data_IF_734160640554
#
_entry.id   IF_734160640554
#
_cell.length_a   1.000
_cell.length_b   1.000
_cell.length_c   1.000
_cell.angle_alpha   90.00
_cell.angle_beta   90.00
_cell.angle_gamma   90.00
#
_symmetry.space_group_name_H-M   'P 1'
#
loop_
_entity.id
_entity.type
_entity.pdbx_description
1 polymer ?
#
# COMPACT_ATOMS: atom_id res chain seq x y z
N UNK A 1 13.14 -16.87 -13.00
CA UNK A 1 11.94 -16.68 -12.96
C UNK A 1 11.23 -17.24 -11.59
N UNK A 2 11.52 -16.09 -11.22
CA UNK A 2 11.26 -16.83 -9.08
C UNK A 2 9.85 -17.45 -9.62
N UNK A 3 9.51 -18.77 -9.19
CA UNK A 3 7.86 -19.32 -9.00
C UNK A 3 7.02 -18.33 -8.09
N UNK A 4 6.10 -18.35 -8.58
CA UNK A 4 5.02 -17.35 -8.71
C UNK A 4 4.33 -17.62 -6.74
N UNK A 5 3.72 -16.79 -5.98
CA UNK A 5 3.71 -16.79 -4.66
C UNK A 5 2.47 -18.16 -4.54
N UNK A 6 1.64 -18.31 -5.89
CA UNK A 6 0.46 -19.65 -5.29
C UNK A 6 1.53 -20.70 -5.74
N UNK A 7 2.54 -20.58 -6.24
CA UNK A 7 3.18 -22.38 -6.45
C UNK A 7 3.82 -22.43 -5.15
N UNK A 8 4.73 -21.17 -4.68
CA UNK A 8 5.31 -21.36 -3.15
C UNK A 8 4.11 -21.29 -1.74
N UNK A 9 2.79 -21.61 -2.32
CA UNK A 9 1.91 -21.35 -1.07
C UNK A 9 1.28 -20.53 -0.43
N UNK A 10 2.06 -19.65 -0.83
CA UNK A 10 1.59 -18.07 -0.72
C UNK A 10 -0.22 -17.62 -1.00
N UNK A 11 -0.64 -17.22 -0.29
CA UNK A 11 -2.30 -16.30 -0.16
C UNK A 11 -2.29 -15.18 0.37
N UNK A 12 -3.00 -14.72 -0.28
CA UNK A 12 -3.68 -13.19 0.71
C UNK A 12 -4.59 -13.56 1.96
N UNK A 13 -4.02 -12.91 2.74
CA UNK A 13 -5.19 -13.27 4.52
C UNK A 13 -6.31 -12.57 3.72
N UNK A 14 -7.33 -13.09 4.18
CA UNK A 14 -8.38 -12.11 4.74
C UNK A 14 -8.43 -10.67 5.64
N UNK A 15 -8.37 -9.41 5.08
CA UNK A 15 -8.54 -8.12 6.57
C UNK A 15 -9.05 -8.42 7.74
N UNK A 16 -10.03 -9.69 7.84
CA UNK A 16 -10.63 -9.93 8.96
C UNK A 16 -9.85 -10.62 10.07
N UNK A 17 -8.36 -10.87 9.10
CA UNK A 17 -7.59 -11.85 9.97
C UNK A 17 -6.61 -11.19 11.00
N UNK A 18 -5.77 -11.79 11.99
CA UNK A 18 -5.38 -11.48 13.02
C UNK A 18 -3.98 -10.80 12.37
N UNK A 19 -3.81 -9.29 12.82
CA UNK A 19 -2.73 -8.53 12.08
C UNK A 19 -1.51 -8.02 12.82
N UNK A 20 -0.32 -7.83 12.59
CA UNK A 20 0.84 -7.74 13.11
C UNK A 20 0.60 -5.96 13.68
N UNK A 21 0.28 -5.74 12.12
CA UNK A 21 0.24 -3.89 12.41
C UNK A 21 -0.56 -3.38 10.88
N UNK A 22 -0.62 -1.99 11.25
CA UNK A 22 -0.68 -1.25 9.84
C UNK A 22 -0.04 -0.25 9.09
N UNK A 23 0.16 -0.24 7.97
CA UNK A 23 1.24 0.83 7.17
C UNK A 23 -0.09 2.10 7.18
N UNK A 24 0.53 3.05 7.67
CA UNK A 24 -0.15 4.55 7.22
C UNK A 24 0.84 5.41 6.60
N UNK A 25 0.48 7.13 5.76
CA UNK A 25 1.36 7.69 5.54
C UNK A 25 1.19 8.78 6.22
N UNK A 26 1.83 10.27 6.87
CA UNK A 26 1.48 11.43 6.99
C UNK A 26 1.02 12.38 5.77
N UNK A 27 0.14 12.86 5.86
CA UNK A 27 -0.53 13.68 4.84
C UNK A 27 -0.10 15.24 4.41
N UNK A 28 1.15 15.34 3.50
CA UNK A 28 1.86 16.08 3.80
C UNK A 28 1.82 17.36 2.18
N UNK A 29 1.71 16.41 1.39
CA UNK A 29 1.34 16.47 -0.57
C UNK A 29 0.70 17.95 -0.21
N UNK A 30 1.42 19.20 -0.89
CA UNK A 30 0.67 20.67 -1.27
C UNK A 30 -0.79 20.34 -2.55
N UNK A 31 -1.18 20.87 -2.06
CA UNK A 31 -2.91 20.68 -3.05
C UNK A 31 -3.48 19.58 -3.44
N UNK A 32 -3.13 18.88 -2.81
CA UNK A 32 -4.39 17.28 -2.32
C UNK A 32 -4.37 18.02 -1.05
N UNK A 33 -3.81 18.59 -0.28
CA UNK A 33 -4.30 18.68 1.14
C UNK A 33 -4.45 20.21 1.62
N UNK A 34 -5.62 21.16 1.47
CA UNK A 34 -5.55 22.78 1.74
C UNK A 34 -4.76 22.69 2.91
N UNK A 35 -4.29 24.29 3.11
CA UNK A 35 -3.49 24.62 4.37
C UNK A 35 -2.74 23.66 5.10
N UNK A 36 -1.58 23.04 4.42
CA UNK A 36 -0.67 22.67 4.79
C UNK A 36 -1.26 21.53 5.68
N UNK A 37 -2.47 20.71 4.61
CA UNK A 37 -3.01 19.64 5.55
C UNK A 37 -3.75 19.61 6.65
N UNK A 38 -3.76 20.78 7.30
CA UNK A 38 -4.14 20.92 8.96
C UNK A 38 -5.25 19.43 9.04
N UNK A 39 -6.40 19.70 8.75
CA UNK A 39 -7.71 19.39 8.62
C UNK A 39 -7.22 17.44 8.45
N UNK A 40 -6.67 17.12 7.56
CA UNK A 40 -6.12 15.89 7.53
C UNK A 40 -5.04 15.32 8.25
N UNK A 41 -4.53 16.13 8.68
CA UNK A 41 -3.14 15.52 9.96
C UNK A 41 -4.40 15.65 11.02
N UNK A 42 -5.03 16.06 11.46
CA UNK A 42 -5.83 16.26 12.94
C UNK A 42 -6.63 15.00 12.88
N UNK A 43 -7.42 14.39 11.27
CA UNK A 43 -8.37 12.86 10.72
C UNK A 43 -7.66 12.06 10.87
N UNK A 44 -6.07 11.88 10.32
CA UNK A 44 -5.44 11.35 10.19
C UNK A 44 -4.72 10.72 11.97
N UNK A 45 -4.55 11.97 12.80
CA UNK A 45 -4.02 11.57 13.93
C UNK A 45 -5.04 10.70 14.98
N UNK A 46 -6.62 11.11 14.53
CA UNK A 46 -7.58 10.71 15.50
C UNK A 46 -7.55 8.84 14.63
N UNK A 47 -7.52 8.60 13.23
CA UNK A 47 -7.49 7.07 12.89
C UNK A 47 -6.13 6.64 13.51
N UNK A 48 -5.20 7.07 13.47
CA UNK A 48 -3.66 6.53 13.54
C UNK A 48 -3.77 5.95 15.14
N UNK A 49 -4.20 6.87 16.14
CA UNK A 49 -4.53 6.82 17.36
C UNK A 49 -5.54 5.82 17.74
N UNK A 50 -6.79 5.62 17.01
CA UNK A 50 -7.42 4.26 17.75
C UNK A 50 -6.81 3.00 16.91
N UNK A 51 -6.21 3.11 15.85
CA UNK A 51 -5.80 1.85 15.37
C UNK A 51 -4.82 1.55 16.59
N UNK A 52 -3.73 1.99 16.70
CA UNK A 52 -2.71 1.66 17.98
C UNK A 52 -2.93 1.54 19.23
N UNK A 53 -3.93 1.43 19.38
CA UNK A 53 -5.12 0.73 20.73
C UNK A 53 -4.69 -1.24 20.63
N UNK A 54 -5.18 -1.53 18.83
CA UNK A 54 -5.31 -2.41 18.94
C UNK A 54 -3.95 -3.23 18.48
N UNK A 55 -2.95 -2.36 17.31
CA UNK A 55 -1.68 -3.13 17.06
C UNK A 55 -0.80 -2.05 16.68
N UNK A 56 -0.22 -2.89 16.02
CA UNK A 56 1.59 -1.61 15.75
C UNK A 56 0.91 -0.76 14.45
N UNK A 57 1.24 0.25 14.89
CA UNK A 57 1.15 1.43 13.63
C UNK A 57 2.66 1.89 13.00
N UNK A 58 3.08 1.66 11.84
CA UNK A 58 4.12 2.32 11.03
C UNK A 58 3.72 2.87 10.22
N UNK A 59 4.41 4.41 10.88
CA UNK A 59 3.93 5.30 9.71
C UNK A 59 4.95 5.55 9.33
N UNK A 60 5.16 6.29 7.75
CA UNK A 60 6.09 6.99 7.01
C UNK A 60 5.84 8.28 7.26
N UNK A 61 6.70 8.86 7.28
CA UNK A 61 6.83 10.50 7.47
C UNK A 61 8.54 10.99 7.10
N UNK A 62 8.63 11.79 5.90
CA UNK A 62 9.54 12.69 5.95
C UNK A 62 10.27 13.03 7.06
N UNK A 63 11.59 13.53 7.14
CA UNK A 63 12.21 13.72 8.30
C UNK A 63 12.01 15.68 8.77
N UNK A 64 11.56 16.31 7.40
CA UNK A 64 11.17 17.47 7.69
C UNK A 64 9.54 17.72 8.40
N UNK A 65 8.69 16.56 8.06
CA UNK A 65 7.97 16.63 9.14
C UNK A 65 7.22 15.50 10.29
N UNK A 66 8.62 14.98 10.69
CA UNK A 66 8.96 13.75 11.68
C UNK A 66 8.30 14.87 12.97
N UNK A 67 9.06 15.41 13.33
CA UNK A 67 8.92 16.35 14.35
C UNK A 67 7.25 17.08 14.51
N UNK A 68 6.53 17.01 13.37
CA UNK A 68 5.60 18.16 13.52
C UNK A 68 4.18 16.87 13.69
N UNK A 69 4.22 15.71 13.00
CA UNK A 69 3.86 13.90 13.51
C UNK A 69 4.26 13.78 14.62
N UNK A 70 5.23 14.01 15.13
CA UNK A 70 5.39 13.57 16.60
C UNK A 70 4.50 14.80 17.61
N UNK A 71 4.70 15.39 17.32
CA UNK A 71 3.78 16.66 18.22
C UNK A 71 2.30 16.17 18.43
N UNK A 72 1.98 15.38 17.10
CA UNK A 72 0.31 14.99 17.19
C UNK A 72 0.11 13.51 17.95
N UNK A 73 1.24 12.78 17.55
CA UNK A 73 1.23 10.82 17.77
C UNK A 73 2.19 10.45 19.29
N UNK A 74 3.06 11.02 19.58
CA UNK A 74 4.21 11.34 20.39
C UNK A 74 4.61 9.75 20.18
N UNK A 75 4.53 8.99 20.97
CA UNK A 75 5.14 7.55 21.07
C UNK A 75 4.50 6.50 20.67
N UNK A 76 3.41 6.72 20.20
CA UNK A 76 1.80 5.56 19.81
C UNK A 76 2.41 4.90 18.32
N UNK A 77 3.48 5.45 17.66
CA UNK A 77 4.08 4.35 16.26
C UNK A 77 4.89 4.48 16.24
N UNK A 78 5.39 3.36 15.03
CA UNK A 78 6.88 3.41 14.52
C UNK A 78 6.94 3.99 13.18
N UNK A 79 8.11 5.43 13.49
CA UNK A 79 7.82 6.56 12.80
C UNK A 79 9.15 5.79 11.54
N UNK A 80 8.95 5.78 10.60
CA UNK A 80 9.65 5.22 9.47
C UNK A 80 10.12 6.71 8.16
N UNK A 81 11.50 6.75 7.94
CA UNK A 81 11.42 7.15 6.98
C UNK A 81 11.62 7.33 5.84
N UNK A 82 10.33 6.86 4.93
CA UNK A 82 10.31 6.32 3.47
C UNK A 82 9.78 7.66 2.47
N UNK A 83 10.18 7.73 1.74
CA UNK A 83 9.92 8.67 0.71
C UNK A 83 8.39 8.41 0.19
N UNK A 84 7.49 9.24 -0.11
CA UNK A 84 5.93 9.30 -0.48
C UNK A 84 5.49 10.08 -1.55
N UNK A 85 5.19 9.97 -2.14
CA UNK A 85 4.42 12.01 -3.10
C UNK A 85 2.64 12.25 -2.52
N UNK A 86 1.90 11.13 -1.99
CA UNK A 86 1.05 11.46 -1.28
C UNK A 86 0.47 10.66 -0.15
N UNK A 87 -0.13 10.66 0.50
CA UNK A 87 -0.39 9.81 1.94
C UNK A 87 -1.70 8.19 1.48
N UNK A 88 -1.29 7.38 0.44
CA UNK A 88 -2.71 6.60 0.11
C UNK A 88 -1.64 5.11 0.58
N UNK A 89 -1.62 4.47 1.54
CA UNK A 89 -0.83 3.58 2.18
C UNK A 89 -1.38 1.90 1.75
N UNK A 90 -3.06 2.24 1.21
CA UNK A 90 -3.59 1.02 1.19
C UNK A 90 -3.58 0.98 -0.41
N UNK A 91 -2.99 1.84 -1.39
CA UNK A 91 -2.95 1.55 -2.94
C UNK A 91 -0.88 1.73 -2.98
N UNK A 92 -0.52 2.01 -2.53
CA UNK A 92 1.08 2.40 -2.44
C UNK A 92 1.78 1.15 -1.75
N UNK A 93 1.33 0.61 -0.51
CA UNK A 93 1.85 -0.32 0.59
C UNK A 93 2.15 -1.45 -0.43
N UNK A 94 2.64 -2.50 0.29
CA UNK A 94 3.27 -4.17 -0.14
C UNK A 94 1.06 -4.61 0.18
N UNK A 95 1.19 -5.52 -0.97
CA UNK A 95 0.17 -6.35 -0.58
C UNK A 95 1.00 -8.12 0.37
N UNK A 96 0.61 -7.69 1.41
CA UNK A 96 1.17 -9.02 2.46
C UNK A 96 0.91 -10.39 1.98
N UNK A 97 1.52 -11.27 1.83
CA UNK A 97 0.90 -12.91 1.35
C UNK A 97 1.50 -13.54 2.98
N UNK A 98 1.03 -14.40 3.28
CA UNK A 98 1.13 -15.70 3.80
C UNK A 98 1.45 -17.19 3.21
N UNK A 99 2.23 -17.86 3.89
CA UNK A 99 2.07 -18.96 3.73
C UNK A 99 1.85 -20.34 5.01
N UNK A 100 1.12 -21.39 4.42
CA UNK A 100 1.13 -21.75 5.60
C UNK A 100 1.36 -22.28 7.10
N UNK A 101 2.75 -21.73 7.02
CA UNK A 101 4.03 -21.16 7.97
C UNK A 101 3.87 -19.87 8.53
N UNK A 102 3.02 -19.06 8.11
CA UNK A 102 3.14 -17.80 8.53
C UNK A 102 4.36 -17.35 8.07
N UNK A 103 4.65 -17.15 7.32
CA UNK A 103 5.72 -16.69 6.56
C UNK A 103 5.03 -15.65 5.70
N UNK A 104 5.99 -14.63 5.60
CA UNK A 104 5.71 -13.30 4.81
C UNK A 104 5.81 -13.42 3.49
N UNK A 105 5.33 -12.50 2.48
CA UNK A 105 5.93 -12.50 1.39
C UNK A 105 5.24 -11.10 1.26
N UNK A 106 5.48 -9.64 0.29
CA UNK A 106 5.61 -8.59 0.16
C UNK A 106 5.30 -7.99 -1.01
N UNK A 107 4.15 -8.62 -1.95
CA UNK A 107 3.58 -8.24 -3.20
C UNK A 107 4.40 -6.48 -3.40
N UNK A 108 5.19 -6.29 -4.76
CA UNK A 108 5.54 -4.94 -4.56
C UNK A 108 4.31 -4.58 -6.06
N UNK A 109 3.81 -4.08 -6.51
CA UNK A 109 2.94 -3.94 -7.70
C UNK A 109 3.67 -2.65 -8.12
N UNK A 110 3.24 -2.38 -9.44
CA UNK A 110 3.62 -1.35 -9.73
C UNK A 110 1.92 -0.04 -10.03
N UNK A 111 2.60 0.88 -9.18
CA UNK A 111 2.14 2.27 -8.93
C UNK A 111 2.23 3.16 -9.99
N UNK A 112 0.64 3.55 -9.98
CA UNK A 112 1.10 5.03 -11.05
C UNK A 112 0.06 6.33 -11.12
N UNK A 113 -0.18 6.29 -10.05
CA UNK A 113 -1.07 7.39 -9.36
C UNK A 113 -2.58 7.67 -9.74
N UNK A 114 -3.04 6.24 -10.18
CA UNK A 114 -3.95 5.82 -10.40
C UNK A 114 -4.78 5.77 -12.00
N UNK A 115 -3.71 5.88 -13.10
CA UNK A 115 -3.92 5.93 -14.07
C UNK A 115 -2.73 6.75 -15.18
N UNK A 116 -1.29 7.13 -14.64
CA UNK A 116 -0.46 7.55 -15.05
C UNK A 116 -0.61 8.98 -15.73
N UNK A 117 -0.04 8.36 -17.06
CA UNK A 117 -0.05 9.80 -18.39
C UNK A 117 -1.55 9.58 -18.64
N UNK A 118 -2.75 8.76 -18.48
CA UNK A 118 -3.78 8.49 -19.12
C UNK A 118 -5.08 9.61 -18.45
N UNK A 119 -4.90 9.02 -17.07
CA UNK A 119 -5.90 9.83 -16.27
C UNK A 119 -5.85 9.72 -14.66
N UNK A 120 -4.14 9.97 -14.48
CA UNK A 120 -3.64 9.47 -13.40
C UNK A 120 -3.84 11.14 -12.65
N UNK A 121 -3.81 10.81 -10.95
CA UNK A 121 -4.20 12.45 -10.14
C UNK A 121 -2.91 12.88 -10.19
N UNK A 122 -1.87 12.75 -10.36
CA UNK A 122 -0.69 13.02 -10.24
C UNK A 122 0.89 12.50 -11.28
N UNK A 123 1.24 13.68 -11.56
CA UNK A 123 2.56 12.79 -12.52
C UNK A 123 3.79 12.34 -11.65
N UNK A 124 4.09 12.94 -10.53
CA UNK A 124 5.25 12.59 -10.18
C UNK A 124 4.95 11.79 -8.96
N UNK A 125 5.12 10.33 -9.07
CA UNK A 125 4.55 9.00 -8.16
C UNK A 125 5.84 8.12 -7.94
N UNK A 126 7.30 8.24 -8.37
CA UNK A 126 7.95 7.37 -7.90
C UNK A 126 8.54 7.15 -7.00
N UNK A 127 8.14 7.97 -5.72
CA UNK A 127 8.22 7.73 -4.38
C UNK A 127 7.62 6.81 -4.10
N UNK A 128 6.25 6.51 -4.11
CA UNK A 128 5.41 6.13 -4.15
C UNK A 128 4.96 4.61 -4.52
N UNK A 129 5.49 4.72 -6.01
CA UNK A 129 6.45 3.35 -6.57
C UNK A 129 7.36 2.89 -5.75
N UNK A 130 7.87 3.29 -4.92
CA UNK A 130 9.03 2.04 -4.09
C UNK A 130 8.22 2.11 -2.86
N UNK A 131 7.19 2.34 -2.30
CA UNK A 131 6.59 2.34 -1.14
C UNK A 131 6.95 0.86 -0.19
N UNK A 132 6.53 -0.03 -1.34
CA UNK A 132 6.13 -1.58 -1.10
C UNK A 132 7.52 -2.10 -1.12
N UNK A 133 8.77 -2.12 -1.74
CA UNK A 133 9.81 -2.59 -1.72
C UNK A 133 10.56 -2.02 -0.51
N UNK A 134 10.47 -0.47 -0.18
CA UNK A 134 11.26 0.18 0.88
C UNK A 134 11.08 -0.26 2.28
N UNK A 135 9.34 -0.71 2.19
CA UNK A 135 8.66 -0.68 3.87
C UNK A 135 9.26 -2.48 3.98
N UNK A 136 9.22 -3.64 2.74
CA UNK A 136 9.72 -4.31 2.96
C UNK A 136 11.30 -5.10 3.40
N UNK A 137 11.99 -3.86 2.99
CA UNK A 137 13.16 -4.16 3.55
C UNK A 137 13.53 -3.35 4.91
N UNK A 138 12.94 -2.32 5.24
CA UNK A 138 12.94 -2.38 7.01
C UNK A 138 12.28 -2.99 7.33
N UNK A 139 11.69 -3.98 7.14
CA UNK A 139 10.88 -4.77 8.04
C UNK A 139 11.79 -6.38 7.63
N UNK A 140 12.58 -6.40 6.82
CA UNK A 140 13.44 -7.64 6.39
C UNK A 140 12.03 -8.66 6.08
N UNK A 141 10.92 -8.46 5.33
CA UNK A 141 10.27 -9.11 4.43
C UNK A 141 10.92 -9.18 3.39
N UNK A 142 10.64 -10.35 2.77
CA UNK A 142 10.91 -10.75 1.16
C UNK A 142 10.08 -9.91 0.34
N UNK A 143 10.71 -10.10 -0.78
CA UNK A 143 9.86 -8.93 -1.71
C UNK A 143 9.72 -9.57 -3.25
N UNK A 144 8.44 -10.15 -3.66
CA UNK A 144 7.92 -10.48 -4.84
C UNK A 144 7.70 -9.52 -5.64
N UNK A 145 8.06 -9.33 -6.80
CA UNK A 145 8.32 -7.98 -7.63
C UNK A 145 7.07 -8.40 -8.71
N UNK A 146 6.23 -7.79 -9.06
CA UNK A 146 5.27 -8.24 -10.00
C UNK A 146 4.72 -6.95 -11.26
N UNK A 147 6.04 -6.04 -11.08
CA UNK A 147 6.12 -5.39 -11.61
C UNK A 147 6.64 -5.54 -13.38
N UNK A 148 5.97 -5.52 -14.61
CA UNK A 148 5.13 -4.01 -14.21
C UNK A 148 3.53 -4.14 -14.26
N UNK A 149 3.10 -5.41 -13.62
CA UNK A 149 1.52 -5.05 -13.51
C UNK A 149 1.07 -3.97 -12.60
N UNK A 150 0.09 -2.89 -13.12
CA UNK A 150 -0.14 -1.76 -12.52
C UNK A 150 -1.54 -2.48 -11.55
N UNK A 151 -1.06 -2.28 -10.66
CA UNK A 151 -2.51 -2.46 -9.07
C UNK A 151 -2.29 -1.45 -8.24
N UNK A 152 -3.76 -1.63 -7.56
CA UNK A 152 -3.49 -0.78 -6.17
C UNK A 152 -4.19 -1.87 -5.16
N UNK A 153 -3.89 -1.86 -3.86
CA UNK A 153 -4.39 -2.73 -2.60
C UNK A 153 -5.93 -2.43 -2.44
N UNK A 154 -5.97 -1.09 -2.63
CA UNK A 154 -7.67 -0.59 -2.62
C UNK A 154 -8.36 -1.31 -3.52
N UNK A 155 -7.94 -1.97 -4.93
CA UNK A 155 -8.80 -2.12 -5.76
C UNK A 155 -9.39 -3.70 -5.94
N UNK A 156 -8.73 -4.50 -4.71
CA UNK A 156 -8.89 -5.96 -4.22
C UNK A 156 -9.42 -6.18 -2.91
N UNK A 157 -10.34 -7.17 -2.83
CA UNK A 157 -10.31 -7.84 -1.09
C UNK A 157 -10.44 -9.31 -1.54
N UNK A 158 -9.84 -9.52 -1.01
CA UNK A 158 -9.79 -11.27 -0.57
C UNK A 158 -10.83 -11.60 0.73
N UNK A 159 -11.15 -12.75 0.87
CA UNK A 159 -11.72 -13.54 1.75
C UNK A 159 -10.64 -14.48 2.63
N UNK A 160 -9.49 -14.42 1.75
CA UNK A 160 -8.36 -15.64 2.59
C UNK A 160 -8.81 -16.95 2.25
N UNK A 161 -9.89 -17.17 1.51
CA UNK A 161 -10.24 -18.56 1.32
C UNK A 161 -10.10 -19.03 -0.22
N UNK A 162 -9.59 -18.16 -1.44
CA UNK A 162 -9.02 -17.94 -2.51
C UNK A 162 -10.05 -17.20 -3.41
N UNK A 163 -10.90 -16.50 -2.99
CA UNK A 163 -11.32 -15.12 -4.24
C UNK A 163 -11.35 -13.94 -3.65
N UNK A 164 -11.15 -13.81 -4.41
CA UNK A 164 -10.95 -11.79 -4.78
C UNK A 164 -12.23 -11.09 -5.38
N UNK A 165 -12.50 -10.38 -4.77
CA UNK A 165 -13.77 -9.03 -5.24
C UNK A 165 -12.91 -8.20 -5.94
N UNK A 166 -13.15 -7.91 -7.10
CA UNK A 166 -12.72 -7.02 -7.57
C UNK A 166 -13.60 -6.03 -8.41
N UNK A 167 -12.82 -4.72 -9.21
CA UNK A 167 -14.18 -3.87 -9.91
C UNK A 167 -13.78 -3.88 -11.46
N UNK A 168 -14.11 -4.09 -12.67
CA UNK A 168 -14.42 -4.33 -13.78
C UNK A 168 -13.68 -3.05 -14.42
N UNK A 169 -14.36 -1.32 -13.83
CA UNK A 169 -13.82 -0.39 -14.01
C UNK A 169 -13.13 0.45 -13.58
N UNK A 170 -11.83 -0.68 -12.97
CA UNK A 170 -10.78 -0.06 -12.57
C UNK A 170 -10.08 -1.06 -13.10
N UNK A 171 -10.40 -2.23 -12.79
CA UNK A 171 -9.14 -3.21 -13.32
C UNK A 171 -8.87 -3.04 -15.15
N UNK A 172 -10.11 -3.12 -15.66
CA UNK A 172 -10.13 -2.84 -16.84
C UNK A 172 -9.88 -1.45 -18.28
N UNK A 173 -9.92 -0.13 -16.98
CA UNK A 173 -9.76 0.71 -17.40
C UNK A 173 -8.14 1.15 -18.18
N UNK A 174 -8.39 1.96 -19.56
CA UNK A 174 -7.23 2.66 -20.19
C UNK A 174 -5.73 2.82 -19.65
N UNK A 175 -5.73 3.39 -18.08
CA UNK A 175 -4.98 3.78 -17.46
C UNK A 175 -4.10 2.98 -16.80
N UNK A 176 -4.32 1.79 -16.63
CA UNK A 176 -4.09 0.53 -16.17
C UNK A 176 -3.30 -0.20 -17.03
N UNK A 177 -3.40 -1.44 -17.05
CA UNK A 177 -3.24 -2.26 -17.97
C UNK A 177 -3.91 -2.76 -19.00
N UNK A 178 -3.57 -1.68 -20.35
CA UNK A 178 -4.69 -1.47 -21.63
C UNK A 178 -4.02 -2.62 -22.19
N UNK A 179 -3.21 -3.02 -22.13
CA UNK A 179 -2.42 -4.14 -22.85
C UNK A 179 -2.74 -5.68 -22.74
N UNK A 180 -3.25 -5.98 -21.66
CA UNK A 180 -4.27 -6.80 -21.03
C UNK A 180 -5.20 -7.19 -21.01
N UNK A 181 -5.94 -8.56 -21.51
CA UNK A 181 -7.31 -8.61 -21.72
C UNK A 181 -7.78 -9.08 -20.02
N UNK A 182 -9.21 -9.37 -19.93
CA UNK A 182 -9.32 -9.35 -18.70
C UNK A 182 -9.63 -11.28 -17.96
N UNK A 183 -9.16 -12.01 -18.98
CA UNK A 183 -8.87 -13.44 -18.70
C UNK A 183 -7.48 -13.34 -18.67
N UNK A 184 -6.08 -12.42 -18.97
CA UNK A 184 -4.89 -12.36 -18.61
C UNK A 184 -5.09 -11.42 -17.00
N UNK A 185 -5.48 -10.48 -16.61
CA UNK A 185 -5.64 -10.12 -15.43
C UNK A 185 -6.49 -11.18 -14.12
N UNK A 186 -6.93 -12.07 -14.79
CA UNK A 186 -7.66 -12.95 -14.21
C UNK A 186 -6.82 -14.08 -13.49
N UNK A 187 -5.40 -14.06 -14.57
CA UNK A 187 -4.73 -15.60 -14.56
C UNK A 187 -4.18 -15.24 -13.34
N UNK A 188 -3.54 -16.44 -11.99
CA UNK A 188 -3.01 -16.36 -11.28
C UNK A 188 -1.76 -16.37 -11.42
N UNK A 189 -0.62 -15.24 -11.34
CA UNK A 189 0.57 -15.58 -11.38
C UNK A 189 0.97 -16.56 -10.91
#
# INVERSE_FOLDING_TARGET
>A
MMDSPKKLGYHMPAEYEPHHGTLMIWPTRPGSWPFQGKAAKAAFSQIIKTIAEGETVYLLVEQDYLSEAQSYLGDKVVYLDIPTNDAWARDTGPTILLNDKREKLAVDWSFNAWGGAVDGLYQDYEADDQVASRFAEVLEIPVYDAKPFVLEGGAIHSDGQGTILVTESCLLSPGRNPHLSKDEIEIPY
#
